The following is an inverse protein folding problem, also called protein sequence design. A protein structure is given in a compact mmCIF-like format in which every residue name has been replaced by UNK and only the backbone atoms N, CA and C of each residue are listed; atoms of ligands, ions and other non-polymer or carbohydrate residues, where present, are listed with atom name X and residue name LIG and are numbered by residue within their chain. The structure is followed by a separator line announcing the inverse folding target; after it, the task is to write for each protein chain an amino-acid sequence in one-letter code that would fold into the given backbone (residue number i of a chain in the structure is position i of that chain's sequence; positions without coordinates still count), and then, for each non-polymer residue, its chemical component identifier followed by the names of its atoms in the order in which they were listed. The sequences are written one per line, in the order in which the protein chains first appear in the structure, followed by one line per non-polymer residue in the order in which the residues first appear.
data_IF_145303231547
#
_entry.id   IF_145303231547
#
_cell.length_a   1.000
_cell.length_b   1.000
_cell.length_c   1.000
_cell.angle_alpha   90.00
_cell.angle_beta   90.00
_cell.angle_gamma   90.00
#
_symmetry.space_group_name_H-M   'P 1'
#
loop_
_entity.id
_entity.type
_entity.pdbx_description
1 polymer ?
#
# COMPACT_ATOMS: atom_id res chain seq x y z
N UNK A 1 -22.61 5.44 10.81
CA UNK A 1 -22.14 4.16 10.06
C UNK A 1 -21.07 4.02 9.42
N UNK A 2 -20.49 3.26 8.46
CA UNK A 2 -19.01 2.93 8.42
C UNK A 2 -18.79 4.60 7.22
N UNK A 3 -19.26 4.81 6.85
CA UNK A 3 -19.66 5.76 5.60
C UNK A 3 -19.03 7.16 6.54
N UNK A 4 -19.73 7.63 7.85
CA UNK A 4 -19.41 8.54 8.39
C UNK A 4 -18.51 8.61 9.74
N UNK A 5 -17.77 7.15 9.68
CA UNK A 5 -16.91 6.81 10.66
C UNK A 5 -15.31 7.40 9.61
N UNK A 6 -15.25 6.70 8.49
CA UNK A 6 -14.23 7.12 7.40
C UNK A 6 -14.12 8.50 7.30
N UNK A 7 -15.24 8.98 6.62
CA UNK A 7 -14.91 11.08 6.69
C UNK A 7 -14.56 11.79 8.20
N UNK A 8 -14.90 11.05 9.16
CA UNK A 8 -14.14 11.53 10.37
C UNK A 8 -12.31 11.10 10.57
N UNK A 9 -12.14 9.79 10.10
CA UNK A 9 -10.81 9.20 10.28
C UNK A 9 -10.04 9.71 8.82
N UNK A 10 -10.69 10.06 7.82
CA UNK A 10 -9.67 11.02 6.77
C UNK A 10 -9.52 12.31 6.85
N UNK A 11 -10.15 12.80 7.72
CA UNK A 11 -10.37 13.96 8.05
C UNK A 11 -9.42 14.82 9.10
N UNK A 12 -9.29 13.61 10.18
CA UNK A 12 -8.04 13.88 11.06
C UNK A 12 -6.80 13.38 10.79
N UNK A 13 -6.67 12.04 9.78
CA UNK A 13 -5.27 12.07 8.98
C UNK A 13 -4.91 13.17 8.06
N UNK A 14 -5.75 13.76 7.34
CA UNK A 14 -5.40 14.99 6.85
C UNK A 14 -4.80 15.95 7.57
N UNK A 15 -5.61 16.56 8.73
CA UNK A 15 -5.26 17.33 9.40
C UNK A 15 -3.30 16.79 10.52
N UNK A 16 -3.13 15.80 10.21
CA UNK A 16 -2.13 15.47 10.91
C UNK A 16 -0.80 15.26 9.33
N UNK A 17 -1.56 15.65 8.55
CA UNK A 17 -0.78 16.11 7.08
C UNK A 17 -0.70 14.72 6.08
N UNK A 18 -1.33 14.06 6.24
CA UNK A 18 -1.72 12.84 4.91
C UNK A 18 -1.87 13.74 4.19
N UNK A 19 -2.15 13.86 2.55
CA UNK A 19 -2.16 13.76 1.90
C UNK A 19 -3.18 12.30 0.92
N UNK A 20 -4.61 12.87 0.86
CA UNK A 20 -5.67 12.37 0.68
C UNK A 20 -6.50 12.78 -0.81
N UNK A 21 -6.68 11.77 -1.52
CA UNK A 21 -7.48 12.09 -3.00
C UNK A 21 -8.71 12.48 -3.01
N UNK A 22 -9.73 11.91 -3.01
CA UNK A 22 -11.13 12.02 -3.33
C UNK A 22 -11.64 10.50 -3.40
N UNK A 23 -12.78 10.31 -2.58
CA UNK A 23 -13.28 8.91 -2.59
C UNK A 23 -12.24 8.02 -2.06
N UNK A 24 -11.25 8.01 -1.57
CA UNK A 24 -10.94 7.12 -0.40
C UNK A 24 -11.61 6.28 0.40
N UNK A 25 -10.98 5.33 0.98
CA UNK A 25 -11.92 4.29 2.22
C UNK A 25 -9.80 4.03 2.97
N UNK A 26 -9.75 4.44 4.31
CA UNK A 26 -9.15 3.03 5.38
C UNK A 26 -9.93 3.12 6.57
N UNK A 27 -10.31 1.90 6.19
CA UNK A 27 -10.44 1.12 7.94
C UNK A 27 -9.85 1.29 8.88
N UNK A 28 -11.03 1.94 9.96
CA UNK A 28 -11.14 2.48 11.06
C UNK A 28 -9.53 1.24 11.89
N UNK A 29 -9.86 0.30 11.85
CA UNK A 29 -9.00 -0.78 12.75
C UNK A 29 -7.60 -0.63 11.95
N UNK A 30 -7.44 -0.07 11.13
CA UNK A 30 -5.76 0.27 10.22
C UNK A 30 -5.05 0.78 10.98
N UNK A 31 -3.32 0.66 11.04
CA UNK A 31 -2.41 1.70 12.06
C UNK A 31 -1.91 2.14 11.21
N UNK A 32 -1.81 3.48 10.99
CA UNK A 32 -0.78 4.71 10.48
C UNK A 32 -0.37 5.41 11.19
N UNK A 33 1.14 5.25 11.20
CA UNK A 33 2.41 5.39 11.85
C UNK A 33 2.50 7.10 11.67
N UNK A 34 2.85 7.44 10.98
CA UNK A 34 3.14 8.92 10.72
C UNK A 34 2.24 9.18 9.28
N UNK A 35 0.98 9.90 9.77
CA UNK A 35 0.19 10.56 8.59
C UNK A 35 0.49 11.39 7.38
N UNK A 36 2.06 12.18 8.13
CA UNK A 36 2.49 13.54 7.24
C UNK A 36 3.67 12.45 6.15
N UNK A 37 3.80 11.60 6.04
CA UNK A 37 4.53 10.43 5.37
C UNK A 37 3.74 9.33 4.43
N UNK A 38 2.19 9.75 4.69
CA UNK A 38 1.31 9.18 3.87
C UNK A 38 0.96 9.57 2.61
N UNK A 39 0.62 9.36 1.52
CA UNK A 39 0.32 9.90 0.03
C UNK A 39 -0.94 8.81 -0.49
N UNK A 40 -1.97 9.15 -0.44
CA UNK A 40 -3.13 8.29 -0.79
C UNK A 40 -3.91 9.56 -1.88
N UNK A 41 -3.74 8.75 -3.73
CA UNK A 41 -4.35 9.29 -4.85
C UNK A 41 -5.68 9.29 -4.62
N UNK A 42 -6.58 9.59 -5.99
CA UNK A 42 -8.02 9.50 -5.66
C UNK A 42 -8.20 8.07 -5.53
N UNK A 43 -9.40 7.50 -5.30
CA UNK A 43 -10.06 6.01 -4.52
C UNK A 43 -9.18 5.10 -4.67
N UNK A 44 -8.43 5.39 -3.38
CA UNK A 44 -7.42 4.26 -3.17
C UNK A 44 -8.60 3.63 -1.91
N UNK A 45 -8.63 2.36 -1.66
CA UNK A 45 -8.80 1.41 -0.37
C UNK A 45 -7.72 1.12 0.29
N UNK A 46 -8.16 1.25 1.64
CA UNK A 46 -7.26 0.70 2.75
C UNK A 46 -8.01 -0.48 3.45
N UNK A 47 -8.04 -1.97 3.56
CA UNK A 47 -9.03 -2.80 4.48
C UNK A 47 -8.37 -2.70 5.70
N UNK A 48 -9.03 -3.47 6.13
CA UNK A 48 -8.74 -3.60 8.20
C UNK A 48 -7.87 -3.95 8.16
N UNK A 49 -6.90 -3.93 9.95
CA UNK A 49 -6.02 -4.12 10.20
C UNK A 49 -4.77 -4.11 9.87
N UNK A 50 -4.03 -3.05 8.83
CA UNK A 50 -2.94 -2.58 7.79
C UNK A 50 -2.13 -2.06 9.13
N UNK A 51 -0.66 -2.17 9.14
CA UNK A 51 0.49 -1.19 9.60
C UNK A 51 1.13 -0.73 8.29
N UNK A 52 0.87 0.64 8.35
CA UNK A 52 1.42 1.57 7.53
C UNK A 52 2.49 2.29 8.28
N UNK A 53 3.91 2.40 8.22
CA UNK A 53 4.92 2.40 8.40
C UNK A 53 5.61 3.55 7.54
N UNK A 54 5.94 5.03 7.74
CA UNK A 54 7.23 5.72 6.71
C UNK A 54 6.17 6.16 5.95
N UNK A 55 7.39 6.21 4.74
CA UNK A 55 7.09 6.79 3.51
C UNK A 55 6.25 5.73 2.16
N UNK A 56 5.18 6.19 2.11
CA UNK A 56 4.32 5.05 1.30
C UNK A 56 3.66 6.22 0.11
N UNK A 57 3.54 5.97 -0.93
CA UNK A 57 2.47 6.31 -1.66
C UNK A 57 1.36 5.26 -2.60
N UNK A 58 0.55 5.44 -2.45
CA UNK A 58 -0.56 4.94 -2.82
C UNK A 58 -0.98 5.35 -3.81
N UNK A 59 -1.61 5.06 -5.48
CA UNK A 59 -1.54 5.44 -6.25
C UNK A 59 -3.05 5.32 -7.03
N UNK A 60 -3.41 5.89 -7.93
CA UNK A 60 -4.69 6.03 -7.80
C UNK A 60 -5.80 4.53 -8.15
N UNK A 61 -7.37 4.61 -7.41
CA UNK A 61 -7.46 2.76 -7.61
C UNK A 61 -6.85 1.38 -7.18
N UNK A 62 -5.64 1.89 -6.38
CA UNK A 62 -4.66 1.09 -5.36
C UNK A 62 -5.63 0.74 -4.50
N UNK A 63 -5.89 -1.24 -4.50
CA UNK A 63 -6.58 -1.88 -3.57
C UNK A 63 -5.68 -2.57 -2.52
N UNK A 64 -6.04 -2.19 -1.31
CA UNK A 64 -5.30 -3.28 -0.50
C UNK A 64 -6.13 -3.59 0.72
N UNK A 65 -5.66 -5.29 0.62
CA UNK A 65 -6.80 -6.33 1.59
C UNK A 65 -6.37 -6.29 3.14
N UNK A 66 -7.42 -7.12 3.82
CA UNK A 66 -6.93 -6.89 5.49
C UNK A 66 -5.42 -7.50 5.66
N UNK A 67 -4.77 -6.72 6.92
CA UNK A 67 -3.75 -7.26 7.54
C UNK A 67 -2.46 -7.16 6.34
N UNK A 68 -2.04 -6.23 5.79
CA UNK A 68 -1.56 -6.00 4.84
C UNK A 68 -0.61 -4.90 5.88
N UNK A 69 1.28 -5.38 5.79
CA UNK A 69 2.18 -4.65 6.31
C UNK A 69 3.10 -4.06 5.74
N UNK A 70 3.21 -2.74 5.60
CA UNK A 70 4.24 -1.71 4.59
C UNK A 70 5.06 -1.30 5.62
N UNK A 71 6.66 -1.26 5.91
CA UNK A 71 7.47 -0.98 6.56
C UNK A 71 8.62 -0.57 5.73
N UNK A 72 8.51 1.07 5.63
CA UNK A 72 9.68 1.90 4.71
C UNK A 72 11.10 2.25 5.94
N UNK A 73 10.78 1.88 6.60
CA UNK A 73 11.87 2.58 8.06
C UNK A 73 12.35 1.26 8.34
N UNK A 74 13.87 1.69 8.56
CA UNK A 74 14.94 0.33 9.01
C UNK A 74 16.15 0.84 9.47
N UNK A 75 17.29 -0.24 9.48
CA UNK A 75 18.59 0.26 10.27
C UNK A 75 19.02 -0.30 8.82
N UNK A 76 20.21 0.49 8.77
CA UNK A 76 21.74 -0.36 7.59
C UNK A 76 22.48 -1.34 8.33
N UNK A 77 21.79 -3.08 8.20
CA UNK A 77 22.27 -3.59 8.92
C UNK A 77 24.27 -3.85 8.73
N UNK A 78 24.62 -3.35 7.43
CA UNK A 78 25.67 -3.55 7.24
C UNK A 78 26.49 -2.46 7.24
N UNK A 79 26.36 -1.85 7.82
CA UNK A 79 26.77 -0.53 8.56
C UNK A 79 27.60 -0.37 10.10
N UNK A 80 28.66 -0.30 10.62
CA UNK A 80 29.20 -0.20 11.67
C UNK A 80 28.47 0.53 12.67
N UNK A 81 27.94 2.06 12.30
CA UNK A 81 27.02 2.44 12.59
C UNK A 81 25.74 2.49 12.95
N UNK A 82 24.86 1.34 12.42
CA UNK A 82 23.48 0.88 12.67
C UNK A 82 22.20 2.07 11.85
N UNK A 83 23.00 3.09 11.19
CA UNK A 83 22.25 4.15 11.30
C UNK A 83 20.42 3.74 10.57
N UNK A 84 19.74 4.77 11.06
CA UNK A 84 18.47 4.60 10.69
C UNK A 84 18.47 4.84 8.80
N UNK A 85 17.51 3.87 8.21
CA UNK A 85 17.29 4.37 6.90
C UNK A 85 15.38 4.42 6.62
N UNK A 86 15.24 4.95 5.33
CA UNK A 86 14.00 5.08 5.40
C UNK A 86 13.80 5.40 3.46
N UNK A 87 13.32 3.62 2.85
CA UNK A 87 13.43 3.95 1.88
C UNK A 87 11.64 3.88 1.26
N UNK A 88 11.14 4.62 0.52
CA UNK A 88 10.15 4.59 0.31
C UNK A 88 9.69 3.69 -0.86
N UNK A 89 8.29 3.35 -0.24
CA UNK A 89 7.13 2.02 -1.02
C UNK A 89 6.33 3.01 -1.74
N UNK A 90 6.28 2.53 -3.35
CA UNK A 90 5.30 2.94 -4.05
C UNK A 90 4.16 1.62 -4.86
N UNK A 91 2.44 1.99 -4.12
CA UNK A 91 1.57 1.02 -4.73
C UNK A 91 1.51 1.53 -5.87
N UNK A 92 1.31 1.07 -7.45
CA UNK A 92 1.33 1.56 -8.67
C UNK A 92 -0.38 1.64 -8.90
N UNK A 93 -0.11 2.75 -9.36
CA UNK A 93 -2.38 2.98 -9.82
C UNK A 93 -2.63 1.40 -10.24
N UNK A 94 -4.24 0.81 -9.59
CA UNK A 94 -5.05 0.03 -9.96
C UNK A 94 -4.30 -1.52 -9.69
N UNK A 95 -3.35 -1.12 -8.94
CA UNK A 95 -2.61 -2.55 -8.39
C UNK A 95 -3.62 -3.07 -6.89
N UNK A 96 -3.82 -4.16 -6.97
CA UNK A 96 -5.22 -5.37 -6.37
C UNK A 96 -3.53 -6.18 -5.03
N UNK A 97 -3.51 -5.86 -3.80
CA UNK A 97 -2.84 -6.18 -2.91
C UNK A 97 -3.54 -7.15 -1.90
N UNK A 98 -3.35 -8.54 -2.21
CA UNK A 98 -4.47 -9.54 -1.55
C UNK A 98 -3.73 -9.32 0.55
N UNK A 99 -4.54 -9.96 0.68
CA UNK A 99 -4.45 -10.11 2.37
C UNK A 99 -3.17 -11.14 3.16
N UNK A 100 -2.95 -10.54 4.40
CA UNK A 100 -1.59 -10.64 5.16
C UNK A 100 -0.50 -10.53 3.72
N UNK A 101 -0.40 -9.65 3.18
CA UNK A 101 0.73 -9.52 2.49
C UNK A 101 1.64 -8.29 3.38
N UNK A 102 3.34 -8.55 3.26
CA UNK A 102 4.26 -8.20 4.13
C UNK A 102 5.00 -7.54 2.71
N UNK A 103 5.35 -6.09 2.74
CA UNK A 103 5.74 -5.08 1.58
C UNK A 103 6.87 -4.72 2.58
N UNK A 104 8.35 -5.21 1.71
CA UNK A 104 9.34 -4.58 2.50
C UNK A 104 10.23 -3.13 1.88
N UNK A 105 10.69 -2.00 2.42
CA UNK A 105 10.99 -1.08 2.62
C UNK A 105 11.60 -1.04 1.00
N UNK A 106 11.64 0.10 -0.24
CA UNK A 106 12.04 0.75 -1.14
C UNK A 106 11.49 0.02 -2.31
N UNK A 107 10.25 -0.73 -2.53
CA UNK A 107 9.32 -1.57 -3.07
C UNK A 107 9.01 -0.89 -4.23
N UNK A 108 8.99 -0.84 -5.21
CA UNK A 108 7.79 -0.06 -6.05
C UNK A 108 6.80 -1.61 -7.35
N UNK A 109 5.63 -1.10 -6.51
CA UNK A 109 4.79 -2.36 -7.34
C UNK A 109 3.99 -1.77 -8.14
N UNK A 110 4.46 -1.76 -9.54
CA UNK A 110 4.50 -1.30 -10.98
C UNK A 110 2.42 -1.52 -10.94
N UNK A 111 1.64 -0.81 -12.30
CA UNK A 111 0.86 -0.11 -12.28
C UNK A 111 0.13 -1.54 -12.61
N UNK A 112 -0.78 -1.74 -12.22
CA UNK A 112 -2.23 -2.82 -12.53
C UNK A 112 -1.33 -3.96 -12.14
N UNK A 113 -0.61 -4.48 -11.02
CA UNK A 113 -0.34 -5.52 -10.92
C UNK A 113 -0.98 -5.83 -9.60
N UNK A 114 -1.55 -7.23 -9.67
CA UNK A 114 -1.89 -8.45 -7.91
C UNK A 114 -0.53 -8.68 -7.18
N UNK A 115 -0.56 -8.34 -6.32
CA UNK A 115 0.01 -9.12 -5.44
C UNK A 115 -0.69 -10.14 -4.39
N UNK A 116 -0.56 -12.00 -4.83
CA UNK A 116 -1.16 -13.04 -4.20
C UNK A 116 -1.50 -12.73 -2.15
N UNK A 117 -2.51 -13.04 -1.88
CA UNK A 117 -2.69 -13.35 -0.72
C UNK A 117 -1.45 -13.99 0.33
N UNK A 118 -0.84 -13.49 1.70
CA UNK A 118 0.38 -14.25 2.06
C UNK A 118 1.68 -14.28 1.43
N UNK A 119 2.02 -13.07 0.65
CA UNK A 119 3.06 -12.78 -0.45
C UNK A 119 4.13 -12.06 0.67
N UNK A 120 5.23 -11.98 0.47
CA UNK A 120 6.42 -11.33 0.80
C UNK A 120 7.26 -10.88 0.14
N UNK A 121 7.44 -9.58 -0.10
CA UNK A 121 7.43 -8.64 -1.46
C UNK A 121 8.82 -8.16 -0.81
N UNK A 122 10.01 -8.30 -1.45
CA UNK A 122 11.32 -7.91 -1.42
C UNK A 122 12.36 -7.00 -2.18
N UNK A 123 11.12 -6.92 -3.59
CA UNK A 123 12.04 -6.48 -4.76
C UNK A 123 10.84 -6.05 -5.44
N UNK A 124 11.17 -5.05 -6.50
CA UNK A 124 10.39 -4.31 -7.03
C UNK A 124 9.13 -5.70 -8.18
N UNK A 125 7.98 -4.85 -8.57
CA UNK A 125 7.38 -5.79 -9.09
C UNK A 125 6.81 -5.16 -10.58
N UNK A 126 7.18 -5.54 -11.43
CA UNK A 126 7.04 -5.05 -12.59
C UNK A 126 5.37 -4.58 -12.94
N UNK A 127 4.98 -3.57 -13.97
CA UNK A 127 3.60 -3.43 -14.33
C UNK A 127 3.00 -4.62 -15.20
N UNK A 128 1.36 -4.47 -15.15
CA UNK A 128 0.46 -5.69 -14.99
C UNK A 128 1.13 -7.24 -14.84
N UNK A 129 1.66 -7.36 -13.64
CA UNK A 129 2.21 -8.60 -13.35
C UNK A 129 1.14 -9.21 -12.05
N UNK A 130 1.17 -10.20 -12.21
CA UNK A 130 0.73 -11.48 -11.13
C UNK A 130 2.02 -11.61 -10.70
N UNK A 131 2.20 -11.63 -9.37
CA UNK A 131 3.07 -11.71 -8.54
C UNK A 131 2.63 -12.49 -7.00
N UNK A 132 2.91 -13.98 -6.43
CA UNK A 132 3.06 -14.30 -5.19
C UNK A 132 3.99 -15.04 -4.73
N UNK A 133 4.02 -15.39 -3.28
CA UNK A 133 5.07 -16.42 -2.54
C UNK A 133 5.94 -15.85 -1.38
N UNK A 134 6.42 -16.57 -1.18
CA UNK A 134 7.57 -16.21 -0.32
C UNK A 134 9.22 -16.56 -0.34
N UNK A 135 9.66 -16.28 -1.14
CA UNK A 135 9.97 -14.59 -1.54
C UNK A 135 8.38 -14.83 -2.55
N UNK A 136 8.30 -13.73 -2.46
CA UNK A 136 7.15 -13.28 -4.01
C UNK A 136 7.34 -12.48 -5.17
N UNK A 137 7.40 -13.76 -6.25
CA UNK A 137 7.59 -13.50 -7.74
C UNK A 137 6.73 -13.82 -8.29
N UNK A 138 6.91 -12.93 -9.45
CA UNK A 138 6.47 -12.47 -10.97
C UNK A 138 5.95 -13.98 -11.54
N UNK A 139 4.57 -14.34 -11.49
CA UNK A 139 4.39 -15.98 -11.91
C UNK A 139 3.83 -15.86 -13.53
N UNK A 140 2.97 -14.64 -13.42
CA UNK A 140 2.05 -14.47 -15.27
C UNK A 140 2.00 -12.71 -15.03
N UNK A 141 1.29 -12.43 -16.36
CA UNK A 141 0.83 -11.43 -16.65
C UNK A 141 -0.85 -10.99 -16.39
N UNK A 142 -0.82 -10.19 -15.65
CA UNK A 142 -2.49 -9.52 -15.83
C UNK A 142 -2.97 -9.53 -17.32
N UNK A 143 -3.93 -9.40 -17.60
CA UNK A 143 -4.54 -9.19 -18.15
C UNK A 143 -4.88 -7.38 -17.80
N UNK A 144 -5.38 -6.55 -18.57
CA UNK A 144 -5.31 -5.26 -18.58
C UNK A 144 -6.94 -5.33 -18.50
N UNK A 145 -7.10 -4.66 -17.37
CA UNK A 145 -8.48 -4.21 -17.25
C UNK A 145 -9.16 -2.81 -18.00
N UNK A 146 -9.72 -2.78 -18.75
CA UNK A 146 -10.56 -1.80 -19.41
C UNK A 146 -11.43 -0.42 -19.03
N UNK A 147 -11.91 -1.33 -17.92
CA UNK A 147 -13.22 -0.46 -17.05
C UNK A 147 -13.28 -0.30 -15.66
N UNK A 148 -12.45 0.40 -15.12
CA UNK A 148 -12.81 0.60 -13.42
C UNK A 148 -13.99 1.19 -13.32
N UNK A 149 -14.49 1.54 -13.94
CA UNK A 149 -16.07 2.41 -13.47
C UNK A 149 -16.88 1.16 -12.69
N UNK A 150 -17.13 0.16 -13.05
CA UNK A 150 -18.08 -1.13 -12.89
C UNK A 150 -17.43 -1.86 -11.39
N UNK A 151 -16.69 -1.40 -10.67
CA UNK A 151 -16.19 -2.00 -9.48
C UNK A 151 -16.30 -0.84 -8.33
N UNK A 152 -16.83 -0.02 -8.47
CA UNK A 152 -16.73 0.95 -6.90
C UNK A 152 -18.33 1.93 -7.35
#
# INVERSE_FOLDING_TARGET
SPKIANKWRLFWLKLFGAHIGKGCYIASSTYVHLPWKITMEDYVTIDERCYLQGEITFRQHAAIGNNVHIITEGHNVRSRYFEGTNNPVIIGAGCFIGGDVYIARGVNIGTFSVIGAKSVVWHDVPENSIAYGNPCICRDKRIAIDEYKKWW
#
